data_IF_474181503201
#
_entry.id   IF_474181503201
#
_cell.length_a   1.000
_cell.length_b   1.000
_cell.length_c   1.000
_cell.angle_alpha   90.00
_cell.angle_beta   90.00
_cell.angle_gamma   90.00
#
_symmetry.space_group_name_H-M   'P 1'
#
loop_
_entity.id
_entity.type
_entity.pdbx_description
1 polymer ?
#
# COMPACT_ATOMS: atom_id res chain seq x y z
N UNK A 1 -25.28 19.22 -25.35
CA UNK A 1 -23.62 18.65 -24.84
C UNK A 1 -23.74 18.63 -23.58
N UNK A 2 -24.41 18.20 -22.97
CA UNK A 2 -24.17 18.14 -20.97
C UNK A 2 -23.08 18.61 -20.45
N UNK A 3 -22.66 19.79 -20.17
CA UNK A 3 -21.51 19.78 -19.38
C UNK A 3 -21.36 18.78 -18.04
N UNK A 4 -20.31 17.85 -18.38
CA UNK A 4 -19.90 17.20 -17.10
C UNK A 4 -19.52 17.89 -15.80
N UNK A 5 -20.18 18.33 -14.99
CA UNK A 5 -20.36 19.22 -13.85
C UNK A 5 -19.12 17.95 -13.03
N UNK A 6 -17.77 17.96 -12.75
CA UNK A 6 -16.80 17.68 -12.52
C UNK A 6 -17.26 17.94 -10.95
N UNK A 7 -17.58 17.27 -10.53
CA UNK A 7 -17.96 17.08 -8.90
C UNK A 7 -16.36 17.14 -8.08
N UNK A 8 -16.26 18.41 -7.71
CA UNK A 8 -15.12 18.51 -6.82
C UNK A 8 -14.86 17.62 -5.71
N UNK A 9 -13.26 17.38 -6.01
CA UNK A 9 -13.16 16.68 -4.45
C UNK A 9 -13.24 17.06 -3.39
N UNK A 10 -13.81 16.51 -2.49
CA UNK A 10 -13.61 17.34 -1.33
C UNK A 10 -12.85 16.72 -0.51
N UNK A 11 -12.97 17.35 0.54
CA UNK A 11 -11.54 17.15 1.39
C UNK A 11 -12.23 17.07 2.91
N UNK A 12 -11.70 15.64 2.96
CA UNK A 12 -12.48 15.16 4.90
C UNK A 12 -11.86 16.37 5.79
N UNK A 13 -12.54 16.79 6.84
CA UNK A 13 -12.57 17.29 7.95
C UNK A 13 -12.45 16.72 8.82
N UNK A 14 -10.94 16.44 9.41
CA UNK A 14 -9.87 16.08 10.20
C UNK A 14 -9.63 17.01 11.24
N UNK A 15 -9.63 16.84 12.72
CA UNK A 15 -8.80 17.85 13.72
C UNK A 15 -7.54 17.90 13.28
N UNK A 16 -6.87 19.08 13.90
CA UNK A 16 -5.70 19.29 13.97
C UNK A 16 -4.62 18.45 14.42
N UNK A 17 -5.01 17.82 15.62
CA UNK A 17 -4.38 16.27 16.08
C UNK A 17 -4.56 15.28 15.22
N UNK A 18 -6.01 14.75 14.68
CA UNK A 18 -5.58 13.88 13.69
C UNK A 18 -4.81 13.74 12.45
N UNK A 19 -4.60 15.06 11.65
CA UNK A 19 -3.30 15.60 10.75
C UNK A 19 -2.32 15.39 10.92
N UNK A 20 -2.06 16.04 12.74
CA UNK A 20 -0.85 15.58 12.64
C UNK A 20 -0.42 14.60 12.97
N UNK A 21 -1.10 13.78 13.59
CA UNK A 21 -0.76 12.05 14.08
C UNK A 21 -0.78 11.48 13.14
N UNK A 22 -1.71 11.65 11.73
CA UNK A 22 -1.34 10.99 10.32
C UNK A 22 -0.01 11.72 9.91
N UNK A 23 0.25 12.94 9.31
CA UNK A 23 1.36 13.24 9.29
C UNK A 23 2.64 12.91 9.85
N UNK A 24 2.66 12.58 10.58
CA UNK A 24 3.69 12.19 11.98
C UNK A 24 4.01 10.46 11.89
N UNK A 25 3.04 9.77 11.97
CA UNK A 25 2.55 8.58 11.97
C UNK A 25 3.89 8.12 10.63
N UNK A 26 2.88 8.84 9.26
CA UNK A 26 2.87 8.50 7.97
C UNK A 26 4.73 8.87 7.51
N UNK A 27 5.52 10.15 8.21
CA UNK A 27 6.48 10.78 8.03
C UNK A 27 7.49 9.96 9.04
N UNK A 28 7.13 9.27 9.96
CA UNK A 28 7.73 8.31 10.54
C UNK A 28 8.69 7.14 9.43
N UNK A 29 6.87 6.73 8.86
CA UNK A 29 7.18 5.39 8.23
C UNK A 29 8.14 5.71 6.88
N UNK A 30 7.95 6.87 6.50
CA UNK A 30 9.21 6.92 5.28
C UNK A 30 10.50 7.11 5.19
N UNK A 31 10.70 7.20 6.55
CA UNK A 31 12.14 7.41 7.50
C UNK A 31 12.63 5.70 7.76
N UNK A 32 12.10 5.31 8.21
CA UNK A 32 11.82 3.35 8.41
C UNK A 32 11.93 2.72 6.92
N UNK A 33 11.60 3.43 5.72
CA UNK A 33 11.13 2.76 4.36
C UNK A 33 12.52 2.88 4.17
N UNK A 34 13.12 4.10 3.95
CA UNK A 34 14.58 4.23 3.58
C UNK A 34 15.58 3.51 4.46
N UNK A 35 15.45 3.58 5.82
CA UNK A 35 16.43 2.12 6.35
C UNK A 35 15.69 0.81 5.80
N UNK A 36 14.53 0.60 5.70
CA UNK A 36 13.91 -0.79 5.05
C UNK A 36 14.49 -1.04 3.66
N UNK A 37 14.87 -0.15 2.53
CA UNK A 37 15.45 -0.38 1.54
C UNK A 37 16.70 -0.40 1.52
N UNK A 38 17.38 0.11 2.36
CA UNK A 38 18.83 -0.08 2.68
C UNK A 38 19.16 -1.03 2.93
N UNK A 39 18.58 -1.57 4.15
CA UNK A 39 18.88 -3.13 4.38
C UNK A 39 18.49 -3.98 3.33
N UNK A 40 17.05 -3.90 2.48
CA UNK A 40 17.07 -5.04 1.84
C UNK A 40 17.99 -4.88 0.77
N UNK A 41 19.02 -3.92 0.34
CA UNK A 41 19.67 -3.82 -0.94
C UNK A 41 20.78 -4.37 -0.07
N UNK A 42 21.37 -4.23 0.48
CA UNK A 42 22.70 -4.83 1.40
C UNK A 42 22.60 -6.16 1.18
N UNK A 43 21.17 -7.01 1.14
CA UNK A 43 21.32 -8.37 2.15
C UNK A 43 20.70 -9.45 0.84
N UNK A 44 20.61 -8.38 -0.41
CA UNK A 44 20.43 -8.64 -1.86
C UNK A 44 21.58 -9.08 -2.64
N UNK A 45 21.48 -10.59 -3.39
CA UNK A 45 22.85 -10.94 -3.71
C UNK A 45 22.68 -11.17 -5.30
N UNK A 46 21.84 -10.44 -6.16
CA UNK A 46 21.62 -10.99 -7.65
C UNK A 46 20.63 -9.83 -8.17
N UNK A 47 20.53 -9.96 -9.39
CA UNK A 47 20.10 -8.66 -9.59
C UNK A 47 18.37 -8.22 -10.12
N UNK A 48 17.94 -9.53 -9.52
CA UNK A 48 16.36 -9.81 -9.73
C UNK A 48 16.02 -9.48 -8.03
N UNK A 49 17.41 -9.90 -7.36
CA UNK A 49 16.90 -9.51 -6.05
C UNK A 49 16.95 -7.94 -5.59
N UNK A 50 18.26 -7.17 -5.99
CA UNK A 50 18.19 -6.08 -6.11
C UNK A 50 16.64 -5.37 -6.82
N UNK A 51 16.51 -5.55 -7.87
CA UNK A 51 15.46 -4.82 -8.39
C UNK A 51 13.66 -4.75 -7.83
N UNK A 52 13.57 -6.42 -7.06
CA UNK A 52 12.30 -6.23 -6.70
C UNK A 52 12.61 -5.49 -5.33
N UNK A 53 13.57 -5.68 -4.62
CA UNK A 53 13.93 -4.89 -3.52
C UNK A 53 13.93 -3.18 -3.35
N UNK A 54 14.28 -2.86 -4.67
CA UNK A 54 14.70 -1.63 -4.57
C UNK A 54 13.15 -0.99 -5.07
N UNK A 55 12.27 -1.33 -6.02
CA UNK A 55 10.64 -1.40 -6.32
C UNK A 55 9.87 -1.53 -5.14
N UNK A 56 9.76 -2.40 -4.31
CA UNK A 56 9.38 -2.63 -3.16
C UNK A 56 9.30 -1.35 -2.32
N UNK A 57 11.05 -1.31 -1.84
CA UNK A 57 11.45 0.02 -1.27
C UNK A 57 10.83 1.54 -1.14
N UNK A 58 11.32 1.44 -2.77
CA UNK A 58 10.41 2.87 -3.14
C UNK A 58 9.17 3.59 -3.42
N UNK A 59 8.37 1.99 -3.51
CA UNK A 59 6.98 2.35 -3.37
C UNK A 59 6.27 2.29 -1.48
N UNK A 60 7.46 1.91 -1.05
CA UNK A 60 7.02 2.21 0.56
C UNK A 60 7.08 3.26 0.88
N UNK A 61 8.18 4.41 0.60
CA UNK A 61 9.23 5.72 0.73
C UNK A 61 8.06 6.43 -0.28
N UNK A 62 7.71 6.17 -1.40
CA UNK A 62 6.77 6.85 -2.35
C UNK A 62 4.96 7.26 -1.41
N UNK A 63 5.01 6.00 -0.65
CA UNK A 63 3.26 6.15 -0.06
C UNK A 63 3.46 6.73 1.19
N UNK A 64 4.38 6.61 1.83
CA UNK A 64 4.42 7.50 3.24
C UNK A 64 4.70 8.72 2.97
N UNK A 65 5.45 9.21 1.78
CA UNK A 65 6.23 10.27 1.79
C UNK A 65 4.97 11.51 1.18
N UNK A 66 4.43 10.82 0.38
CA UNK A 66 3.06 11.21 -0.25
C UNK A 66 2.05 11.44 0.61
N UNK A 67 1.39 10.78 1.78
CA UNK A 67 1.12 10.69 2.52
C UNK A 67 1.25 11.68 3.74
N UNK A 68 2.40 11.57 3.85
CA UNK A 68 2.78 12.50 5.34
C UNK A 68 2.42 13.70 4.73
N UNK A 69 2.89 14.28 3.42
CA UNK A 69 2.70 15.72 3.08
C UNK A 69 0.65 15.87 2.58
N UNK A 70 0.56 15.39 2.40
CA UNK A 70 -1.06 15.41 2.18
C UNK A 70 -1.74 15.75 3.43
N UNK A 71 -1.52 15.25 4.47
CA UNK A 71 -2.11 15.25 6.27
C UNK A 71 -1.43 16.49 6.19
N UNK A 72 -0.43 17.00 6.19
CA UNK A 72 1.12 18.14 6.61
C UNK A 72 -0.02 19.46 5.82
N UNK A 73 -0.32 19.28 5.03
CA UNK A 73 -1.00 20.42 4.01
C UNK A 73 -2.22 21.48 4.77
N UNK A 74 -2.18 22.37 4.74
CA UNK A 74 -3.61 22.80 5.41
C UNK A 74 -4.76 22.77 4.03
N UNK A 75 -6.27 22.74 4.78
CA UNK A 75 -7.31 21.91 4.09
C UNK A 75 -7.84 23.15 2.78
N UNK A 76 -7.41 24.18 3.00
CA UNK A 76 -7.61 25.22 1.32
C UNK A 76 -6.75 25.65 0.27
N UNK A 77 -5.23 24.49 0.42
CA UNK A 77 -4.48 24.56 -0.18
C UNK A 77 -4.98 23.50 -2.02
N UNK A 78 -4.84 24.58 -3.01
CA UNK A 78 -5.41 23.12 -4.17
C UNK A 78 -4.30 22.17 -3.79
N UNK A 79 -3.45 22.25 -3.71
CA UNK A 79 -2.47 20.97 -4.00
C UNK A 79 -3.18 20.17 -3.04
N UNK A 80 -3.43 20.08 -1.89
CA UNK A 80 -4.29 18.92 -1.13
C UNK A 80 -5.47 17.99 -1.42
N UNK A 81 -5.83 18.39 -2.71
CA UNK A 81 -6.61 17.77 -3.18
C UNK A 81 -6.07 16.71 -4.35
N UNK A 82 -5.14 17.60 -5.29
CA UNK A 82 -4.45 16.08 -5.74
C UNK A 82 -3.87 15.54 -4.57
N UNK A 83 -3.06 15.59 -3.93
CA UNK A 83 -2.39 14.90 -3.19
C UNK A 83 -3.30 13.86 -2.22
N UNK A 84 -4.58 14.35 -2.10
CA UNK A 84 -5.39 13.19 -1.90
C UNK A 84 -5.89 12.27 -2.84
N UNK A 85 -5.60 12.31 -3.58
CA UNK A 85 -5.31 11.61 -4.73
C UNK A 85 -4.70 10.66 -4.84
N UNK A 86 -3.34 11.33 -4.98
CA UNK A 86 -2.20 10.30 -5.23
C UNK A 86 -1.96 9.57 -3.87
N UNK A 87 -2.31 10.04 -2.36
CA UNK A 87 -2.19 9.38 -1.31
C UNK A 87 -2.92 7.73 -1.53
N UNK A 88 -4.10 8.33 -2.05
CA UNK A 88 -5.24 6.57 -2.53
C UNK A 88 -4.32 5.83 -3.40
N UNK A 89 -3.87 6.47 -4.45
CA UNK A 89 -3.52 6.05 -5.77
C UNK A 89 -1.65 5.16 -4.75
N UNK A 90 -0.91 5.53 -4.33
CA UNK A 90 0.13 5.71 -4.11
C UNK A 90 -0.48 3.98 -3.06
N UNK A 91 -1.46 4.10 -2.52
CA UNK A 91 -1.30 2.71 -1.65
C UNK A 91 -1.89 1.33 -2.56
N UNK A 92 -1.84 1.40 -3.97
CA UNK A 92 -2.15 0.57 -5.03
C UNK A 92 -0.71 -0.04 -5.16
N UNK A 93 -0.19 1.39 -5.32
CA UNK A 93 1.68 1.13 -5.63
C UNK A 93 1.98 0.28 -4.79
N UNK A 94 1.89 0.45 -3.16
CA UNK A 94 2.61 -0.05 -2.32
C UNK A 94 2.14 -1.79 -2.29
N UNK A 95 0.91 -2.19 -2.68
CA UNK A 95 0.54 -3.54 -2.54
C UNK A 95 1.18 -4.10 -4.35
N UNK A 96 1.27 -3.39 -5.12
CA UNK A 96 2.07 -4.09 -6.06
C UNK A 96 3.51 -4.10 -6.09
N UNK A 97 4.62 -3.10 -5.27
CA UNK A 97 5.36 -3.19 -5.08
C UNK A 97 6.13 -4.21 -3.79
N UNK A 98 5.09 -4.54 -3.11
CA UNK A 98 4.96 -5.79 -2.55
C UNK A 98 4.74 -7.15 -2.92
N UNK A 99 4.16 -6.98 -3.97
CA UNK A 99 3.48 -8.24 -5.14
C UNK A 99 5.48 -8.83 -5.50
N UNK A 100 5.95 -8.13 -6.03
CA UNK A 100 7.00 -7.95 -7.38
C UNK A 100 8.08 -9.12 -6.50
N UNK A 101 8.58 -8.86 -5.23
CA UNK A 101 9.85 -10.09 -4.66
C UNK A 101 8.97 -11.26 -4.15
N UNK A 102 7.34 -10.92 -4.25
CA UNK A 102 6.54 -11.90 -3.18
C UNK A 102 6.08 -13.43 -4.84
N UNK A 103 5.75 -12.46 -5.93
CA UNK A 103 5.85 -13.16 -7.07
C UNK A 103 6.86 -13.84 -7.82
N UNK A 104 7.58 -12.80 -7.81
CA UNK A 104 9.22 -12.93 -9.07
C UNK A 104 9.86 -13.95 -8.03
N UNK A 105 10.13 -13.57 -6.96
CA UNK A 105 10.89 -14.15 -5.99
C UNK A 105 10.09 -15.75 -5.27
N UNK A 106 9.16 -15.27 -4.61
CA UNK A 106 8.71 -16.16 -3.68
C UNK A 106 8.15 -17.60 -4.63
N UNK A 107 6.75 -16.96 -5.39
CA UNK A 107 5.85 -18.07 -6.12
C UNK A 107 6.96 -18.46 -7.28
N UNK A 108 7.71 -17.46 -8.54
CA UNK A 108 8.46 -17.43 -9.57
C UNK A 108 8.12 -18.66 -10.45
N UNK A 109 8.72 -18.83 -11.40
CA UNK A 109 8.41 -19.53 -12.57
C UNK A 109 6.95 -18.54 -13.44
N UNK A 110 6.21 -19.59 -14.22
CA UNK A 110 5.04 -18.89 -14.93
C UNK A 110 4.13 -18.62 -13.70
N UNK A 111 3.89 -19.47 -12.67
CA UNK A 111 2.26 -18.99 -11.26
C UNK A 111 2.92 -17.66 -11.12
N UNK A 112 4.53 -17.56 -10.57
CA UNK A 112 5.03 -15.79 -10.05
C UNK A 112 4.56 -14.71 -11.53
N UNK A 113 4.60 -14.96 -12.90
CA UNK A 113 4.00 -14.17 -13.54
C UNK A 113 2.91 -13.72 -13.79
N UNK A 114 2.25 -15.04 -13.77
CA UNK A 114 0.59 -14.72 -13.84
C UNK A 114 -0.32 -14.41 -12.30
N UNK A 115 0.54 -14.52 -10.92
CA UNK A 115 0.11 -13.65 -10.01
C UNK A 115 0.58 -12.29 -10.24
N UNK A 116 1.65 -11.62 -10.57
CA UNK A 116 2.57 -10.30 -10.73
C UNK A 116 1.48 -9.78 -12.12
N UNK A 117 0.88 -10.37 -13.00
CA UNK A 117 -0.20 -9.75 -13.80
C UNK A 117 -1.36 -9.52 -13.60
N UNK A 118 -1.90 -10.36 -12.47
CA UNK A 118 -3.24 -10.46 -11.95
C UNK A 118 -3.55 -9.31 -11.07
N UNK A 119 -1.89 -9.02 -10.28
CA UNK A 119 -1.69 -8.17 -9.18
C UNK A 119 -1.52 -6.55 -10.15
N UNK A 120 -0.89 -6.72 -10.68
CA UNK A 120 -0.62 -5.22 -12.16
C UNK A 120 -2.03 -5.09 -12.83
N UNK A 121 -3.13 -5.80 -13.10
CA UNK A 121 -4.29 -5.76 -13.56
C UNK A 121 -5.36 -5.00 -12.29
N UNK A 122 -5.41 -5.52 -11.23
CA UNK A 122 -6.00 -5.00 -10.18
C UNK A 122 -5.31 -3.62 -9.77
N UNK A 123 -4.17 -3.52 -9.77
CA UNK A 123 -3.53 -1.99 -9.17
C UNK A 123 -3.94 -1.00 -10.46
N UNK A 124 -3.73 -1.03 -11.87
CA UNK A 124 -4.19 0.07 -12.83
C UNK A 124 -5.49 -0.02 -12.71
N UNK A 125 -6.66 -0.86 -12.39
CA UNK A 125 -8.00 -0.88 -12.53
C UNK A 125 -7.91 0.39 -11.05
N UNK A 126 -7.56 -0.14 -9.98
CA UNK A 126 -7.69 0.42 -8.60
C UNK A 126 -7.52 2.19 -8.66
N UNK A 127 -5.99 2.11 -9.70
CA UNK A 127 -5.84 4.11 -9.53
C UNK A 127 -6.46 4.05 -10.37
N UNK A 128 -6.91 3.96 -11.70
CA UNK A 128 -8.14 4.27 -12.51
C UNK A 128 -9.34 4.84 -12.27
N UNK A 129 -10.03 4.16 -11.55
CA UNK A 129 -11.06 4.17 -10.06
C UNK A 129 -11.00 5.40 -9.48
N UNK A 130 -9.72 5.47 -8.43
CA UNK A 130 -9.49 6.28 -8.00
C UNK A 130 -9.25 7.97 -8.51
N UNK A 131 -8.42 7.56 -9.61
CA UNK A 131 -8.15 8.72 -10.21
C UNK A 131 -9.34 9.37 -11.28
N UNK A 132 -10.46 9.02 -11.82
CA UNK A 132 -11.54 9.04 -11.76
C UNK A 132 -12.71 9.87 -11.69
N UNK A 133 -13.13 9.25 -9.94
CA UNK A 133 -13.84 9.78 -8.76
C UNK A 133 -13.61 9.02 -7.51
N UNK A 134 -12.61 9.51 -6.71
CA UNK A 134 -12.49 8.87 -6.02
C UNK A 134 -13.89 9.06 -4.53
N UNK A 135 -14.61 9.30 -4.47
CA UNK A 135 -15.32 9.28 -4.03
C UNK A 135 -16.70 8.52 -4.60
N UNK A 136 -17.17 8.20 -5.77
CA UNK A 136 -18.02 7.51 -6.44
C UNK A 136 -17.33 5.81 -6.75
N UNK A 137 -16.19 5.83 -6.99
CA UNK A 137 -15.30 4.60 -7.19
C UNK A 137 -15.05 4.10 -5.81
N UNK A 138 -14.99 4.47 -4.72
CA UNK A 138 -13.91 3.64 -3.37
C UNK A 138 -14.66 2.72 -3.19
N UNK A 139 -15.74 2.16 -3.01
CA UNK A 139 -15.72 0.72 -2.70
C UNK A 139 -15.07 0.27 -3.95
N UNK A 140 -15.51 0.15 -5.07
CA UNK A 140 -14.56 -0.55 -6.58
C UNK A 140 -12.84 -0.48 -6.39
N UNK A 141 -12.42 1.00 -6.11
CA UNK A 141 -11.24 0.34 -5.62
C UNK A 141 -10.77 -0.29 -4.48
N UNK A 142 -11.46 -0.58 -3.13
CA UNK A 142 -11.05 -0.97 -2.18
C UNK A 142 -11.33 -2.50 -2.22
N UNK A 143 -11.97 -2.85 -3.11
CA UNK A 143 -12.20 -4.60 -3.81
C UNK A 143 -10.96 -4.73 -4.62
N UNK A 144 -10.77 -4.04 -5.40
CA UNK A 144 -9.51 -4.39 -6.54
C UNK A 144 -8.16 -4.39 -5.40
N UNK A 145 -8.50 -3.29 -4.05
CA UNK A 145 -7.12 -3.27 -3.20
C UNK A 145 -7.08 -5.05 -2.65
N UNK A 146 -8.26 -5.41 -2.18
CA UNK A 146 -8.41 -6.14 -1.12
C UNK A 146 -8.54 -8.15 -2.56
N UNK A 147 -8.72 -7.87 -3.08
CA UNK A 147 -8.38 -8.81 -4.40
C UNK A 147 -6.97 -8.70 -4.67
N UNK A 148 -6.07 -7.57 -5.39
CA UNK A 148 -4.83 -7.91 -5.33
C UNK A 148 -4.16 -8.64 -4.26
N UNK A 149 -4.63 -7.70 -3.05
CA UNK A 149 -4.11 -8.40 -1.24
C UNK A 149 -3.66 -9.47 -1.21
N UNK A 150 -5.58 -10.28 -1.52
CA UNK A 150 -5.30 -11.87 -0.76
C UNK A 150 -4.90 -12.62 -2.34
N UNK A 151 -4.86 -11.80 -3.47
CA UNK A 151 -4.12 -12.96 -4.45
C UNK A 151 -2.75 -13.64 -4.14
N UNK A 152 -2.18 -13.33 -3.02
CA UNK A 152 -1.11 -14.15 -2.32
C UNK A 152 -1.47 -15.79 -2.18
N UNK A 153 -2.71 -15.96 -2.43
CA UNK A 153 -3.27 -17.17 -1.18
C UNK A 153 -3.18 -18.42 -2.76
N UNK A 154 -3.03 -17.54 -4.25
CA UNK A 154 -3.28 -18.47 -5.18
C UNK A 154 -1.66 -18.82 -5.72
N UNK A 155 -0.80 -18.69 -5.00
CA UNK A 155 1.05 -19.04 -4.54
C UNK A 155 0.96 -19.45 -3.44
N UNK A 156 -0.12 -19.50 -2.18
CA UNK A 156 0.54 -20.02 -0.95
C UNK A 156 1.60 -21.17 -0.66
N UNK A 157 1.32 -22.20 -1.48
CA UNK A 157 2.35 -23.23 -1.66
C UNK A 157 3.64 -23.17 -1.63
N UNK A 158 3.55 -22.38 -2.69
CA UNK A 158 4.95 -21.71 -3.18
C UNK A 158 5.79 -21.11 -2.25
N UNK A 159 5.09 -20.00 -2.11
CA UNK A 159 4.95 -19.18 -1.15
C UNK A 159 5.79 -20.12 0.49
N UNK A 160 5.67 -20.98 0.58
CA UNK A 160 5.28 -21.82 2.08
C UNK A 160 6.89 -22.57 1.51
N UNK A 161 7.02 -23.13 0.70
CA UNK A 161 8.28 -23.53 -0.04
C UNK A 161 9.65 -22.67 0.16
N UNK A 162 8.86 -21.14 -0.12
CA UNK A 162 10.39 -20.37 -0.49
C UNK A 162 10.50 -19.48 1.04
N UNK A 163 9.98 -19.64 1.42
CA UNK A 163 9.71 -18.75 3.05
C UNK A 163 9.57 -19.72 4.36
N UNK A 164 9.51 -20.80 3.86
CA UNK A 164 9.50 -21.62 5.51
C UNK A 164 7.90 -21.02 6.12
N UNK A 165 7.58 -21.87 7.38
CA UNK A 165 6.14 -21.74 7.55
C UNK A 165 6.03 -20.12 8.47
N UNK A 166 6.92 -19.69 8.50
CA UNK A 166 7.23 -18.19 9.63
C UNK A 166 7.08 -16.87 8.34
N UNK A 167 8.05 -17.27 7.49
CA UNK A 167 7.61 -16.16 6.21
C UNK A 167 6.24 -16.57 5.77
N UNK A 168 5.53 -17.03 5.88
CA UNK A 168 4.39 -17.17 5.29
C UNK A 168 3.07 -16.67 6.10
N UNK A 169 3.31 -16.96 7.51
CA UNK A 169 3.12 -16.44 8.63
C UNK A 169 3.22 -15.06 8.55
N UNK A 170 4.16 -14.27 8.35
CA UNK A 170 4.36 -12.54 8.12
C UNK A 170 3.33 -12.01 7.08
N UNK A 171 3.89 -12.61 6.00
CA UNK A 171 2.87 -12.63 4.85
C UNK A 171 1.15 -12.38 5.26
N UNK A 172 0.87 -13.41 5.57
CA UNK A 172 -0.98 -13.33 6.13
C UNK A 172 -0.86 -12.70 7.19
N UNK A 173 0.08 -12.48 7.82
CA UNK A 173 -0.37 -11.05 9.56
C UNK A 173 -0.03 -9.81 8.20
N UNK A 174 0.54 -9.43 7.39
CA UNK A 174 0.15 -8.26 7.01
C UNK A 174 -0.72 -8.16 6.34
N UNK A 175 -1.49 -8.87 5.71
CA UNK A 175 -2.62 -8.89 4.60
C UNK A 175 -3.88 -9.12 5.28
N UNK A 176 -3.93 -9.70 6.88
CA UNK A 176 -4.88 -9.10 8.10
C UNK A 176 -4.65 -7.76 8.79
N UNK A 177 -3.32 -7.10 9.00
CA UNK A 177 -3.11 -5.48 8.96
C UNK A 177 -4.17 -5.12 8.32
N UNK A 178 -3.36 -5.35 6.89
CA UNK A 178 -4.13 -4.36 5.86
C UNK A 178 -5.76 -4.26 5.76
N UNK A 179 -6.21 -5.76 5.75
CA UNK A 179 -7.99 -5.61 6.07
C UNK A 179 -8.73 -5.24 7.33
N UNK A 180 -7.99 -5.05 8.51
CA UNK A 180 -8.56 -4.03 9.47
C UNK A 180 -8.32 -3.19 9.39
N UNK A 181 -7.63 -1.85 8.63
CA UNK A 181 -6.82 -0.83 8.11
C UNK A 181 -8.10 -0.10 6.97
N UNK A 182 -8.19 -1.69 5.76
CA UNK A 182 -9.65 -1.39 4.99
C UNK A 182 -10.94 -0.68 5.62
N UNK A 183 -10.96 -1.72 6.27
CA UNK A 183 -12.18 -1.44 7.69
C UNK A 183 -12.25 -0.29 8.09
N UNK A 184 -11.62 -0.07 9.12
CA UNK A 184 -11.14 1.03 9.82
C UNK A 184 -11.48 2.39 8.80
N UNK A 185 -11.11 2.37 7.80
CA UNK A 185 -10.95 3.16 6.22
C UNK A 185 -12.53 3.64 5.92
N UNK A 186 -13.28 2.36 6.04
CA UNK A 186 -14.53 2.63 5.24
C UNK A 186 -15.22 2.92 6.40
N UNK A 187 -15.38 2.67 7.67
CA UNK A 187 -16.05 2.96 9.01
C UNK A 187 -16.07 4.65 9.40
N UNK A 188 -13.93 5.46 9.11
CA UNK A 188 -13.69 5.77 9.56
C UNK A 188 -14.27 7.60 9.28
N UNK A 189 -14.92 7.30 8.05
CA UNK A 189 -15.75 8.55 7.68
C UNK A 189 -16.29 9.64 8.37
N UNK A 190 -17.16 8.88 9.50
CA UNK A 190 -17.48 8.99 10.46
C UNK A 190 -17.24 9.29 12.40
N UNK A 191 -16.36 8.75 11.97
CA UNK A 191 -15.53 8.40 13.21
C UNK A 191 -14.11 9.22 13.90
N UNK A 192 -14.13 9.94 14.50
CA UNK A 192 -12.38 10.62 15.19
C UNK A 192 -11.52 9.40 15.57
N UNK A 193 -10.46 9.73 15.01
CA UNK A 193 -9.21 9.02 14.95
C UNK A 193 -9.58 7.25 14.32
N UNK A 194 -10.61 7.09 13.91
CA UNK A 194 -10.43 5.78 12.76
C UNK A 194 -9.45 5.88 11.67
N UNK A 195 -9.57 7.27 11.24
CA UNK A 195 -8.35 7.14 10.24
C UNK A 195 -6.87 7.31 10.66
N UNK A 196 -6.77 7.94 11.64
CA UNK A 196 -5.05 7.90 12.20
C UNK A 196 -5.02 6.73 13.01
N UNK A 197 -6.30 5.39 12.86
CA UNK A 197 -5.98 4.01 13.88
C UNK A 197 -5.30 3.27 12.66
N UNK A 198 -6.17 3.76 11.39
CA UNK A 198 -5.99 2.95 10.00
C UNK A 198 -4.60 3.48 9.23
N UNK A 199 -4.04 4.45 9.79
CA UNK A 199 -2.20 4.46 9.60
C UNK A 199 -1.46 3.78 10.12
N UNK A 200 -1.52 3.44 11.22
CA UNK A 200 -1.31 2.73 12.36
C UNK A 200 -1.10 1.01 11.67
N UNK A 201 -2.65 0.49 11.15
CA UNK A 201 -2.21 -0.44 10.64
C UNK A 201 -1.38 -0.79 9.48
N UNK A 202 -1.73 0.33 8.70
CA UNK A 202 -0.71 0.72 7.08
C UNK A 202 1.00 -0.34 7.67
N UNK A 203 1.01 0.75 8.65
CA UNK A 203 2.65 0.98 8.86
C UNK A 203 2.78 -0.77 9.28
N UNK A 204 1.72 -1.09 10.33
CA UNK A 204 2.10 -2.52 10.71
C UNK A 204 2.22 -3.74 9.72
N UNK A 205 1.24 -3.84 8.92
CA UNK A 205 0.86 -4.39 7.48
C UNK A 205 2.44 -4.42 6.53
N UNK A 206 2.50 -2.99 6.68
CA UNK A 206 3.86 -2.91 5.83
C UNK A 206 5.25 -3.59 6.38
N UNK A 207 5.36 -3.37 7.48
CA UNK A 207 6.06 -4.33 8.83
C UNK A 207 6.41 -5.61 8.14
N UNK A 208 5.31 -6.05 8.50
CA UNK A 208 5.00 -7.19 8.40
C UNK A 208 5.67 -8.09 6.98
N UNK A 209 5.20 -7.84 6.14
CA UNK A 209 5.52 -7.71 4.69
C UNK A 209 7.32 -7.44 4.27
N UNK A 210 7.70 -6.46 4.97
CA UNK A 210 9.23 -6.08 5.11
C UNK A 210 9.70 -7.44 5.34
N UNK A 211 9.23 -7.68 6.69
CA UNK A 211 9.90 -8.34 7.57
C UNK A 211 10.00 -9.93 6.84
N UNK A 212 8.86 -10.04 6.06
CA UNK A 212 8.88 -11.34 4.98
C UNK A 212 9.61 -11.26 4.27
N UNK A 213 10.04 -10.48 3.47
CA UNK A 213 10.60 -10.67 2.16
C UNK A 213 12.18 -10.06 2.44
N UNK A 214 12.77 -8.94 3.95
CA UNK A 214 13.64 -9.05 4.28
C UNK A 214 14.83 -10.60 4.66
N UNK A 215 13.43 -11.54 5.37
CA UNK A 215 14.61 -11.97 6.25
C UNK A 215 14.40 -13.48 5.55
N UNK A 216 13.49 -14.11 4.87
CA UNK A 216 12.94 -15.22 4.59
C UNK A 216 12.31 -15.44 2.96
N UNK A 217 13.20 -14.15 2.16
CA UNK A 217 12.99 -14.04 0.62
C UNK A 217 14.63 -13.82 0.13
N UNK A 218 14.82 -12.41 0.80
CA UNK A 218 16.58 -11.96 0.35
C UNK A 218 17.50 -12.47 1.29
#
# INVERSE_FOLDING_TARGET
MAERNKKEISIPSYSLEEELFNAISHGLGALLSVAALVLMLIRARNALEVTTAAIFGTSMIFLYTISCVYHALSPGLRGKKVLRVLDHCSVFLLVFGTYIPASLLGVSGVRGWLLFGLVAFFTALGIVFTALDLERYQLAAVICQLLSGWSILMGASNLRAALGLQGLIWMIAGGVMYSIGAILYGIGKNRKYCHSVFHVFCLLGTFCHFWAIYKYLL
#
